data_IF_866490222235
#
_entry.id   IF_866490222235
#
_cell.length_a   1.000
_cell.length_b   1.000
_cell.length_c   1.000
_cell.angle_alpha   90.00
_cell.angle_beta   90.00
_cell.angle_gamma   90.00
#
_symmetry.space_group_name_H-M   'P 1'
#
loop_
_entity.id
_entity.type
_entity.pdbx_description
1 polymer ?
2 polymer ?
3 non-polymer ?
4 water ?
#
# COMPACT_ATOMS: atom_id res chain seq x y z
N UNK A 13 -15.49 -31.52 -10.42
CA UNK A 13 -15.47 -30.05 -10.43
C UNK A 13 -14.44 -29.47 -11.39
N UNK A 14 -13.22 -30.00 -11.35
CA UNK A 14 -12.16 -29.50 -12.20
C UNK A 14 -11.24 -30.60 -12.70
N UNK A 15 -10.14 -30.20 -13.35
CA UNK A 15 -9.19 -31.18 -13.86
C UNK A 15 -7.86 -30.48 -14.03
N UNK A 16 -6.86 -31.23 -14.50
CA UNK A 16 -5.56 -30.71 -14.84
C UNK A 16 -5.49 -30.48 -16.33
N UNK A 17 -5.01 -29.30 -16.74
CA UNK A 17 -4.77 -29.06 -18.15
C UNK A 17 -3.47 -28.29 -18.30
N UNK A 18 -2.91 -28.35 -19.52
CA UNK A 18 -1.68 -27.60 -19.77
C UNK A 18 -1.89 -26.11 -19.58
N UNK A 19 -3.07 -25.58 -19.96
CA UNK A 19 -3.30 -24.15 -19.81
C UNK A 19 -3.51 -23.77 -18.35
N UNK A 20 -4.17 -24.62 -17.57
CA UNK A 20 -4.33 -24.32 -16.15
C UNK A 20 -2.99 -24.37 -15.42
N UNK A 21 -2.12 -25.31 -15.80
CA UNK A 21 -0.78 -25.33 -15.23
C UNK A 21 -0.04 -24.05 -15.55
N UNK A 22 -0.18 -23.56 -16.78
CA UNK A 22 0.41 -22.29 -17.17
C UNK A 22 -0.18 -21.14 -16.36
N UNK A 23 -1.50 -21.13 -16.16
CA UNK A 23 -2.10 -20.08 -15.34
C UNK A 23 -1.52 -20.07 -13.93
N UNK A 24 -1.28 -21.25 -13.36
CA UNK A 24 -0.79 -21.33 -12.00
C UNK A 24 0.69 -20.98 -11.90
N UNK A 25 1.52 -21.58 -12.75
CA UNK A 25 2.96 -21.52 -12.56
C UNK A 25 3.63 -20.40 -13.34
N UNK A 26 2.92 -19.77 -14.29
CA UNK A 26 3.42 -18.61 -15.00
C UNK A 26 2.62 -17.36 -14.63
N UNK A 27 1.31 -17.39 -14.83
CA UNK A 27 0.52 -16.17 -14.68
C UNK A 27 0.40 -15.77 -13.21
N UNK A 28 -0.14 -16.66 -12.38
CA UNK A 28 -0.33 -16.33 -10.97
C UNK A 28 1.01 -16.18 -10.26
N UNK A 29 1.97 -17.06 -10.57
CA UNK A 29 3.24 -16.96 -9.86
C UNK A 29 3.92 -15.62 -10.17
N UNK A 30 3.83 -15.14 -11.41
CA UNK A 30 4.39 -13.83 -11.76
C UNK A 30 3.63 -12.70 -11.10
N UNK A 31 2.30 -12.71 -11.23
CA UNK A 31 1.53 -11.59 -10.69
C UNK A 31 1.63 -11.52 -9.18
N UNK A 32 1.67 -12.68 -8.51
CA UNK A 32 1.73 -12.66 -7.04
C UNK A 32 2.97 -11.95 -6.54
N UNK A 33 4.07 -12.04 -7.29
CA UNK A 33 5.32 -11.41 -6.85
C UNK A 33 5.40 -9.93 -7.20
N UNK A 34 4.45 -9.42 -7.97
CA UNK A 34 4.52 -8.06 -8.45
C UNK A 34 4.27 -7.08 -7.31
N UNK A 35 4.99 -5.94 -7.36
CA UNK A 35 4.94 -4.95 -6.29
C UNK A 35 3.55 -4.34 -6.10
N UNK A 36 2.67 -4.43 -7.11
CA UNK A 36 1.34 -3.84 -7.02
C UNK A 36 0.24 -4.87 -6.76
N UNK A 37 0.60 -6.13 -6.48
CA UNK A 37 -0.42 -7.17 -6.42
C UNK A 37 -1.16 -7.22 -5.10
N UNK A 38 -0.58 -6.68 -4.02
CA UNK A 38 -1.13 -6.93 -2.69
C UNK A 38 -2.58 -6.47 -2.46
N UNK A 39 -3.12 -5.40 -3.09
CA UNK A 39 -4.54 -5.10 -2.87
C UNK A 39 -5.46 -6.18 -3.36
N UNK A 40 -4.95 -7.11 -4.17
CA UNK A 40 -5.78 -8.14 -4.80
C UNK A 40 -5.55 -9.50 -4.19
N UNK A 41 -4.83 -9.59 -3.07
CA UNK A 41 -4.55 -10.89 -2.47
C UNK A 41 -5.75 -11.49 -1.77
N UNK A 42 -6.74 -10.69 -1.40
CA UNK A 42 -7.86 -11.10 -0.57
C UNK A 42 -9.15 -10.48 -1.08
N UNK A 43 -10.29 -11.10 -0.81
CA UNK A 43 -11.57 -10.46 -1.15
C UNK A 43 -11.67 -9.08 -0.51
N UNK A 44 -12.31 -8.17 -1.23
CA UNK A 44 -12.63 -6.86 -0.65
C UNK A 44 -13.58 -7.06 0.52
N UNK A 45 -13.16 -6.62 1.71
CA UNK A 45 -14.00 -6.71 2.91
C UNK A 45 -14.64 -5.34 3.13
N UNK A 46 -15.90 -5.21 2.70
CA UNK A 46 -16.55 -3.91 2.68
C UNK A 46 -16.84 -3.40 4.08
N UNK A 47 -16.87 -4.28 5.06
CA UNK A 47 -17.07 -3.84 6.45
C UNK A 47 -15.78 -3.29 7.02
N UNK A 48 -14.71 -4.10 6.99
CA UNK A 48 -13.45 -3.64 7.56
C UNK A 48 -12.93 -2.42 6.83
N UNK A 49 -13.10 -2.38 5.51
CA UNK A 49 -12.54 -1.28 4.73
C UNK A 49 -13.47 -0.08 4.60
N UNK A 50 -14.67 -0.13 5.17
CA UNK A 50 -15.55 1.03 5.19
C UNK A 50 -15.94 1.44 3.77
N UNK A 51 -16.54 0.48 3.05
CA UNK A 51 -16.99 0.64 1.67
C UNK A 51 -18.48 0.31 1.62
N UNK A 52 -19.34 1.21 2.10
CA UNK A 52 -20.76 0.87 2.25
C UNK A 52 -21.47 0.62 0.94
N UNK A 53 -20.93 1.06 -0.20
CA UNK A 53 -21.59 0.90 -1.48
C UNK A 53 -20.96 -0.18 -2.34
N UNK A 54 -19.98 -0.92 -1.80
CA UNK A 54 -19.24 -1.86 -2.64
C UNK A 54 -20.14 -2.95 -3.20
N UNK A 55 -20.93 -3.59 -2.33
CA UNK A 55 -21.73 -4.69 -2.84
C UNK A 55 -22.97 -4.21 -3.57
N UNK A 56 -23.37 -2.94 -3.40
CA UNK A 56 -24.40 -2.38 -4.26
C UNK A 56 -23.92 -2.30 -5.71
N UNK A 57 -22.64 -1.98 -5.88
CA UNK A 57 -22.08 -1.74 -7.21
C UNK A 57 -21.50 -3.00 -7.82
N UNK A 58 -20.89 -3.87 -7.02
CA UNK A 58 -20.16 -5.06 -7.49
C UNK A 58 -20.94 -6.31 -7.09
N UNK A 59 -21.49 -7.01 -8.08
CA UNK A 59 -22.30 -8.19 -7.81
C UNK A 59 -21.54 -9.50 -7.96
N UNK A 60 -20.34 -9.49 -8.53
CA UNK A 60 -19.55 -10.70 -8.78
C UNK A 60 -18.13 -10.45 -8.30
N UNK A 61 -17.91 -10.48 -6.99
CA UNK A 61 -16.57 -10.17 -6.45
C UNK A 61 -15.56 -11.25 -6.83
N UNK A 62 -14.31 -10.83 -7.02
CA UNK A 62 -13.23 -11.76 -7.29
C UNK A 62 -11.90 -11.12 -6.87
N UNK A 63 -10.95 -11.98 -6.51
CA UNK A 63 -9.63 -11.56 -6.08
C UNK A 63 -8.62 -12.63 -6.46
N UNK A 64 -7.34 -12.26 -6.42
CA UNK A 64 -6.31 -13.18 -6.87
C UNK A 64 -6.04 -14.29 -5.85
N UNK A 65 -6.28 -14.04 -4.56
CA UNK A 65 -6.16 -15.11 -3.60
C UNK A 65 -7.14 -16.23 -3.88
N UNK A 66 -8.38 -15.87 -4.24
CA UNK A 66 -9.38 -16.88 -4.58
C UNK A 66 -8.97 -17.62 -5.84
N UNK A 67 -8.47 -16.91 -6.84
CA UNK A 67 -8.02 -17.56 -8.07
C UNK A 67 -6.90 -18.54 -7.77
N UNK A 68 -5.91 -18.12 -6.98
CA UNK A 68 -4.78 -18.99 -6.67
C UNK A 68 -5.22 -20.25 -5.96
N UNK A 69 -6.14 -20.12 -5.01
CA UNK A 69 -6.62 -21.28 -4.27
C UNK A 69 -7.41 -22.21 -5.18
N UNK A 70 -8.21 -21.63 -6.09
CA UNK A 70 -8.95 -22.46 -7.04
C UNK A 70 -8.01 -23.29 -7.90
N UNK A 71 -6.88 -22.70 -8.31
CA UNK A 71 -5.91 -23.46 -9.09
C UNK A 71 -5.30 -24.58 -8.25
N UNK A 72 -4.94 -24.27 -7.01
CA UNK A 72 -4.31 -25.26 -6.14
C UNK A 72 -5.26 -26.38 -5.78
N UNK A 73 -6.57 -26.11 -5.74
CA UNK A 73 -7.56 -27.11 -5.36
C UNK A 73 -8.24 -27.74 -6.56
N UNK A 74 -7.71 -27.54 -7.77
CA UNK A 74 -8.26 -28.10 -9.01
C UNK A 74 -9.75 -27.79 -9.16
N UNK A 75 -10.12 -26.55 -8.81
CA UNK A 75 -11.51 -26.11 -8.94
C UNK A 75 -11.91 -25.89 -10.39
N UNK A 76 -10.98 -25.43 -11.21
CA UNK A 76 -11.29 -25.07 -12.59
C UNK A 76 -11.29 -26.28 -13.50
N UNK A 77 -12.24 -26.29 -14.44
CA UNK A 77 -12.29 -27.25 -15.54
C UNK A 77 -11.47 -26.78 -16.74
N UNK A 78 -11.46 -25.47 -17.00
CA UNK A 78 -10.75 -24.90 -18.15
C UNK A 78 -10.07 -23.60 -17.74
N UNK A 79 -8.92 -23.35 -18.35
CA UNK A 79 -8.24 -22.07 -18.15
C UNK A 79 -9.11 -20.88 -18.56
N UNK A 80 -10.08 -21.08 -19.46
CA UNK A 80 -10.99 -19.99 -19.79
C UNK A 80 -11.71 -19.46 -18.56
N UNK A 81 -12.00 -20.34 -17.58
CA UNK A 81 -12.63 -19.86 -16.34
C UNK A 81 -11.67 -19.00 -15.54
N UNK A 82 -10.41 -19.43 -15.46
CA UNK A 82 -9.42 -18.66 -14.72
C UNK A 82 -9.19 -17.30 -15.35
N UNK A 83 -9.09 -17.26 -16.67
CA UNK A 83 -8.92 -15.99 -17.37
C UNK A 83 -10.12 -15.07 -17.12
N UNK A 84 -11.34 -15.62 -17.12
CA UNK A 84 -12.50 -14.78 -16.84
C UNK A 84 -12.51 -14.28 -15.41
N UNK A 85 -12.08 -15.11 -14.45
CA UNK A 85 -12.01 -14.62 -13.07
C UNK A 85 -11.05 -13.44 -12.96
N UNK A 86 -9.89 -13.49 -13.64
CA UNK A 86 -9.00 -12.33 -13.67
C UNK A 86 -9.71 -11.13 -14.30
N UNK A 87 -10.37 -11.34 -15.43
CA UNK A 87 -11.09 -10.23 -16.07
C UNK A 87 -12.11 -9.62 -15.11
N UNK A 88 -12.86 -10.46 -14.41
CA UNK A 88 -13.83 -9.95 -13.44
C UNK A 88 -13.16 -9.15 -12.33
N UNK A 89 -12.05 -9.67 -11.80
CA UNK A 89 -11.33 -8.97 -10.73
C UNK A 89 -10.91 -7.57 -11.17
N UNK A 90 -10.29 -7.48 -12.35
CA UNK A 90 -9.84 -6.19 -12.84
C UNK A 90 -11.02 -5.26 -13.15
N UNK A 91 -12.03 -5.78 -13.87
CA UNK A 91 -13.15 -4.94 -14.27
C UNK A 91 -13.88 -4.38 -13.07
N UNK A 92 -14.07 -5.20 -12.02
CA UNK A 92 -14.70 -4.72 -10.79
C UNK A 92 -13.96 -3.51 -10.24
N UNK A 93 -12.63 -3.55 -10.27
CA UNK A 93 -11.83 -2.47 -9.73
C UNK A 93 -12.08 -1.18 -10.49
N UNK A 94 -12.17 -1.26 -11.82
CA UNK A 94 -12.43 -0.08 -12.63
C UNK A 94 -13.86 0.44 -12.46
N UNK A 95 -14.82 -0.47 -12.28
CA UNK A 95 -16.21 -0.04 -12.06
C UNK A 95 -16.34 0.67 -10.72
N UNK A 96 -15.70 0.16 -9.68
CA UNK A 96 -15.93 0.73 -8.34
C UNK A 96 -15.15 2.02 -8.12
N UNK A 97 -13.91 2.09 -8.59
CA UNK A 97 -13.00 3.16 -8.22
C UNK A 97 -12.90 4.22 -9.32
N UNK A 98 -12.39 5.37 -8.93
CA UNK A 98 -12.24 6.44 -9.89
C UNK A 98 -11.00 6.22 -10.76
N UNK A 99 -11.01 6.73 -11.99
CA UNK A 99 -9.87 6.45 -12.90
C UNK A 99 -8.55 7.06 -12.44
N UNK A 100 -8.59 7.99 -11.49
CA UNK A 100 -7.39 8.60 -10.94
C UNK A 100 -6.88 7.89 -9.68
N UNK A 101 -7.65 6.95 -9.14
CA UNK A 101 -7.24 6.26 -7.91
C UNK A 101 -6.02 5.39 -8.16
N UNK A 102 -5.11 5.37 -7.17
CA UNK A 102 -3.88 4.59 -7.33
C UNK A 102 -4.20 3.12 -7.56
N UNK A 103 -5.23 2.57 -6.90
CA UNK A 103 -5.53 1.16 -7.06
C UNK A 103 -5.85 0.81 -8.51
N UNK A 104 -6.42 1.77 -9.25
CA UNK A 104 -6.77 1.50 -10.65
C UNK A 104 -5.52 1.49 -11.52
N UNK A 105 -4.57 2.39 -11.24
CA UNK A 105 -3.30 2.36 -11.95
C UNK A 105 -2.53 1.08 -11.66
N UNK A 106 -2.60 0.60 -10.42
CA UNK A 106 -1.99 -0.69 -10.07
C UNK A 106 -2.66 -1.84 -10.81
N UNK A 107 -4.01 -1.87 -10.81
CA UNK A 107 -4.73 -2.88 -11.57
C UNK A 107 -4.30 -2.89 -13.04
N UNK A 108 -4.16 -1.72 -13.64
CA UNK A 108 -3.80 -1.67 -15.05
C UNK A 108 -2.41 -2.26 -15.30
N UNK A 109 -1.45 -1.95 -14.42
CA UNK A 109 -0.11 -2.52 -14.61
C UNK A 109 -0.13 -4.05 -14.49
N UNK A 110 -0.90 -4.58 -13.53
CA UNK A 110 -1.04 -6.02 -13.39
C UNK A 110 -1.74 -6.62 -14.59
N UNK A 111 -2.80 -5.96 -15.07
CA UNK A 111 -3.56 -6.51 -16.19
C UNK A 111 -2.74 -6.56 -17.47
N UNK A 112 -1.85 -5.58 -17.69
CA UNK A 112 -0.99 -5.64 -18.86
C UNK A 112 -0.08 -6.86 -18.82
N UNK A 113 0.48 -7.16 -17.64
CA UNK A 113 1.32 -8.36 -17.52
C UNK A 113 0.48 -9.62 -17.72
N UNK A 114 -0.70 -9.65 -17.10
CA UNK A 114 -1.63 -10.76 -17.32
C UNK A 114 -1.84 -11.01 -18.82
N UNK A 115 -2.12 -9.94 -19.58
CA UNK A 115 -2.43 -10.12 -20.99
C UNK A 115 -1.19 -10.50 -21.80
N UNK A 116 -0.01 -9.99 -21.41
CA UNK A 116 1.24 -10.42 -22.03
C UNK A 116 1.42 -11.93 -21.87
N UNK A 117 1.23 -12.43 -20.64
CA UNK A 117 1.41 -13.86 -20.42
C UNK A 117 0.32 -14.67 -21.12
N UNK A 118 -0.91 -14.16 -21.17
CA UNK A 118 -1.98 -14.86 -21.88
C UNK A 118 -1.65 -15.02 -23.36
N UNK A 119 -1.07 -13.97 -23.97
CA UNK A 119 -0.70 -14.06 -25.37
C UNK A 119 0.30 -15.17 -25.65
N UNK A 120 1.09 -15.57 -24.64
CA UNK A 120 2.12 -16.60 -24.80
C UNK A 120 1.70 -17.95 -24.26
N UNK A 121 0.45 -18.12 -23.83
CA UNK A 121 0.01 -19.39 -23.27
C UNK A 121 -0.15 -20.44 -24.37
N UNK A 122 -0.05 -21.72 -24.02
CA UNK A 122 -0.35 -22.79 -24.99
C UNK A 122 -1.71 -22.56 -25.62
N UNK A 123 -1.78 -22.64 -26.95
CA UNK A 123 -3.01 -22.24 -27.60
C UNK A 123 -4.06 -23.35 -27.66
N UNK A 124 -3.66 -24.60 -27.47
CA UNK A 124 -4.58 -25.72 -27.42
C UNK A 124 -4.65 -26.24 -25.99
N UNK A 125 -5.86 -26.40 -25.45
CA UNK A 125 -6.01 -26.92 -24.10
C UNK A 125 -6.09 -28.44 -24.13
N UNK A 126 -5.20 -29.07 -23.37
CA UNK A 126 -5.00 -30.51 -23.33
C UNK A 126 -5.14 -30.96 -21.88
N UNK A 127 -5.95 -31.99 -21.63
CA UNK A 127 -6.07 -32.51 -20.29
C UNK A 127 -4.84 -33.33 -19.91
N UNK A 128 -4.37 -33.16 -18.69
CA UNK A 128 -3.16 -33.83 -18.21
C UNK A 128 -3.50 -34.74 -17.03
N UNK B 13 10.23 30.27 18.56
CA UNK B 13 11.09 31.06 17.67
C UNK B 13 11.86 30.19 16.67
N UNK B 14 11.36 30.11 15.44
CA UNK B 14 12.01 29.31 14.41
C UNK B 14 13.40 29.82 14.07
N UNK B 15 14.10 29.02 13.27
CA UNK B 15 15.50 29.31 12.97
C UNK B 15 15.90 28.55 11.70
N UNK B 16 16.92 29.07 11.03
CA UNK B 16 17.54 28.42 9.88
C UNK B 16 18.94 27.95 10.27
N UNK B 17 19.16 26.64 10.21
CA UNK B 17 20.44 26.06 10.59
C UNK B 17 20.92 25.11 9.51
N UNK B 18 22.21 24.78 9.57
CA UNK B 18 22.78 23.81 8.64
C UNK B 18 22.10 22.46 8.79
N UNK B 19 21.78 22.07 10.02
CA UNK B 19 21.12 20.78 10.24
C UNK B 19 19.67 20.82 9.76
N UNK B 20 18.97 21.94 9.93
CA UNK B 20 17.60 21.97 9.44
C UNK B 20 17.57 21.93 7.91
N UNK B 21 18.53 22.60 7.26
CA UNK B 21 18.64 22.47 5.81
C UNK B 21 18.84 21.02 5.41
N UNK B 22 19.66 20.29 6.18
CA UNK B 22 19.89 18.88 5.91
C UNK B 22 18.63 18.06 6.11
N UNK B 23 17.86 18.35 7.18
CA UNK B 23 16.61 17.62 7.40
C UNK B 23 15.64 17.80 6.24
N UNK B 24 15.57 19.02 5.68
CA UNK B 24 14.66 19.29 4.59
C UNK B 24 15.17 18.70 3.28
N UNK B 25 16.43 19.01 2.93
CA UNK B 25 16.90 18.74 1.59
C UNK B 25 17.59 17.38 1.46
N UNK B 26 17.85 16.68 2.56
CA UNK B 26 18.31 15.31 2.52
C UNK B 26 17.28 14.35 3.12
N UNK B 27 16.91 14.56 4.37
CA UNK B 27 16.12 13.54 5.07
C UNK B 27 14.70 13.46 4.49
N UNK B 28 13.96 14.57 4.48
CA UNK B 28 12.60 14.52 3.95
C UNK B 28 12.62 14.16 2.46
N UNK B 29 13.53 14.78 1.70
CA UNK B 29 13.60 14.51 0.28
C UNK B 29 13.80 13.02 0.01
N UNK B 30 14.73 12.40 0.73
CA UNK B 30 15.01 10.97 0.53
C UNK B 30 13.82 10.12 0.89
N UNK B 31 13.25 10.36 2.07
CA UNK B 31 12.14 9.50 2.53
C UNK B 31 10.92 9.65 1.64
N UNK B 32 10.63 10.88 1.18
CA UNK B 32 9.43 11.08 0.36
C UNK B 32 9.48 10.23 -0.90
N UNK B 33 10.68 10.04 -1.45
CA UNK B 33 10.79 9.27 -2.69
C UNK B 33 10.68 7.77 -2.47
N UNK B 34 10.71 7.29 -1.24
CA UNK B 34 10.69 5.86 -1.02
C UNK B 34 9.31 5.28 -1.28
N UNK B 35 9.27 4.07 -1.87
CA UNK B 35 7.99 3.47 -2.20
C UNK B 35 7.13 3.15 -0.99
N UNK B 36 7.69 3.12 0.23
CA UNK B 36 6.91 2.85 1.43
C UNK B 36 6.43 4.12 2.11
N UNK B 37 6.72 5.30 1.59
CA UNK B 37 6.45 6.50 2.35
C UNK B 37 5.00 6.97 2.28
N UNK B 38 4.24 6.54 1.27
CA UNK B 38 2.93 7.15 1.01
C UNK B 38 1.94 7.08 2.17
N UNK B 39 1.92 6.07 3.06
CA UNK B 39 0.98 6.13 4.19
C UNK B 39 1.27 7.27 5.15
N UNK B 40 2.42 7.93 5.02
CA UNK B 40 2.87 8.94 5.96
C UNK B 40 2.86 10.34 5.37
N UNK B 41 2.30 10.51 4.17
CA UNK B 41 2.31 11.82 3.52
C UNK B 41 1.32 12.78 4.16
N UNK B 42 0.26 12.26 4.77
CA UNK B 42 -0.83 13.06 5.30
C UNK B 42 -1.23 12.52 6.66
N UNK B 43 -1.90 13.33 7.48
CA UNK B 43 -2.37 12.81 8.78
C UNK B 43 -3.30 11.62 8.60
N UNK B 44 -3.23 10.69 9.55
CA UNK B 44 -4.16 9.57 9.60
C UNK B 44 -5.57 10.12 9.83
N UNK B 45 -6.49 9.80 8.91
CA UNK B 45 -7.88 10.19 9.05
C UNK B 45 -8.63 8.99 9.62
N UNK B 46 -8.82 8.99 10.94
CA UNK B 46 -9.32 7.80 11.63
C UNK B 46 -10.75 7.47 11.24
N UNK B 47 -11.55 8.48 10.90
CA UNK B 47 -12.93 8.20 10.52
C UNK B 47 -13.02 7.66 9.10
N UNK B 48 -12.31 8.28 8.16
CA UNK B 48 -12.30 7.78 6.79
C UNK B 48 -11.80 6.35 6.72
N UNK B 49 -10.71 6.04 7.42
CA UNK B 49 -10.04 4.75 7.31
C UNK B 49 -10.57 3.69 8.26
N UNK B 50 -11.56 4.00 9.08
CA UNK B 50 -12.16 3.06 10.02
C UNK B 50 -11.11 2.49 10.97
N UNK B 51 -10.47 3.38 11.73
CA UNK B 51 -9.42 2.97 12.65
C UNK B 51 -9.92 3.09 14.08
N UNK B 52 -10.39 1.99 14.68
CA UNK B 52 -10.98 2.08 16.02
C UNK B 52 -9.97 2.62 17.02
N UNK B 53 -10.43 3.57 17.82
CA UNK B 53 -9.68 4.07 18.97
C UNK B 53 -8.38 4.77 18.56
N UNK B 54 -8.23 5.20 17.30
CA UNK B 54 -6.94 5.77 16.90
C UNK B 54 -6.55 6.95 17.80
N UNK B 55 -7.45 7.90 18.01
CA UNK B 55 -7.08 9.08 18.79
C UNK B 55 -7.15 8.85 20.29
N UNK B 56 -7.78 7.74 20.71
CA UNK B 56 -7.71 7.32 22.10
C UNK B 56 -6.30 6.84 22.45
N UNK B 57 -5.59 6.27 21.47
CA UNK B 57 -4.28 5.69 21.68
C UNK B 57 -3.17 6.64 21.25
N UNK B 58 -3.38 7.35 20.14
CA UNK B 58 -2.40 8.24 19.54
C UNK B 58 -2.84 9.66 19.85
N UNK B 59 -2.21 10.27 20.85
CA UNK B 59 -2.58 11.58 21.35
C UNK B 59 -1.72 12.70 20.77
N UNK B 60 -0.69 12.34 20.02
CA UNK B 60 0.24 13.31 19.42
C UNK B 60 0.46 12.87 17.98
N UNK B 61 -0.54 13.05 17.12
CA UNK B 61 -0.39 12.59 15.73
C UNK B 61 0.70 13.37 15.02
N UNK B 62 1.38 12.69 14.09
CA UNK B 62 2.38 13.37 13.28
C UNK B 62 2.51 12.61 11.96
N UNK B 63 2.89 13.34 10.91
CA UNK B 63 3.02 12.78 9.58
C UNK B 63 4.10 13.56 8.84
N UNK B 64 4.60 12.98 7.74
CA UNK B 64 5.72 13.59 7.04
C UNK B 64 5.31 14.84 6.27
N UNK B 65 4.05 14.93 5.83
CA UNK B 65 3.59 16.16 5.21
C UNK B 65 3.65 17.34 6.16
N UNK B 66 3.24 17.13 7.41
CA UNK B 66 3.37 18.18 8.42
C UNK B 66 4.83 18.54 8.68
N UNK B 67 5.70 17.55 8.81
CA UNK B 67 7.12 17.83 9.03
C UNK B 67 7.69 18.64 7.88
N UNK B 68 7.36 18.26 6.63
CA UNK B 68 7.82 18.99 5.45
C UNK B 68 7.38 20.44 5.49
N UNK B 69 6.11 20.67 5.81
CA UNK B 69 5.61 22.04 5.88
C UNK B 69 6.30 22.83 6.99
N UNK B 70 6.56 22.18 8.13
CA UNK B 70 7.26 22.84 9.22
C UNK B 70 8.66 23.27 8.79
N UNK B 71 9.38 22.41 8.06
CA UNK B 71 10.71 22.78 7.59
C UNK B 71 10.63 23.89 6.56
N UNK B 72 9.67 23.79 5.62
CA UNK B 72 9.54 24.80 4.58
C UNK B 72 9.19 26.17 5.13
N UNK B 73 8.61 26.24 6.33
CA UNK B 73 8.18 27.49 6.92
C UNK B 73 8.97 27.86 8.16
N UNK B 74 10.15 27.24 8.36
CA UNK B 74 11.06 27.59 9.44
C UNK B 74 10.38 27.54 10.80
N UNK B 75 9.62 26.48 11.02
CA UNK B 75 8.91 26.30 12.28
C UNK B 75 9.84 25.92 13.43
N UNK B 76 10.90 25.16 13.14
CA UNK B 76 11.76 24.60 14.17
C UNK B 76 12.86 25.58 14.57
N UNK B 77 13.20 25.56 15.86
CA UNK B 77 14.40 26.22 16.33
C UNK B 77 15.64 25.34 16.12
N UNK B 78 15.47 24.02 16.14
CA UNK B 78 16.60 23.11 16.08
C UNK B 78 16.19 21.85 15.34
N UNK B 79 17.16 21.27 14.62
CA UNK B 79 16.93 19.97 13.99
C UNK B 79 16.51 18.92 15.01
N UNK B 80 16.94 19.05 16.26
CA UNK B 80 16.52 18.11 17.29
C UNK B 80 15.00 18.04 17.39
N UNK B 81 14.33 19.19 17.25
CA UNK B 81 12.87 19.19 17.28
C UNK B 81 12.27 18.45 16.10
N UNK B 82 12.88 18.60 14.92
CA UNK B 82 12.38 17.92 13.73
C UNK B 82 12.61 16.41 13.86
N UNK B 83 13.79 16.02 14.35
CA UNK B 83 14.04 14.61 14.64
C UNK B 83 13.02 14.05 15.64
N UNK B 84 12.60 14.86 16.62
CA UNK B 84 11.55 14.44 17.53
C UNK B 84 10.23 14.17 16.78
N UNK B 85 9.86 15.05 15.85
CA UNK B 85 8.63 14.82 15.09
C UNK B 85 8.71 13.54 14.25
N UNK B 86 9.86 13.27 13.62
CA UNK B 86 10.02 12.00 12.91
C UNK B 86 9.84 10.83 13.87
N UNK B 87 10.44 10.92 15.06
CA UNK B 87 10.30 9.83 16.01
C UNK B 87 8.85 9.64 16.43
N UNK B 88 8.11 10.73 16.63
CA UNK B 88 6.69 10.62 16.93
C UNK B 88 5.93 9.91 15.80
N UNK B 89 6.23 10.27 14.55
CA UNK B 89 5.58 9.63 13.42
C UNK B 89 5.83 8.13 13.40
N UNK B 90 7.10 7.71 13.49
CA UNK B 90 7.39 6.29 13.43
C UNK B 90 6.80 5.57 14.64
N UNK B 91 6.97 6.15 15.84
CA UNK B 91 6.52 5.46 17.04
C UNK B 91 5.00 5.36 17.09
N UNK B 92 4.28 6.38 16.60
CA UNK B 92 2.83 6.27 16.55
C UNK B 92 2.41 5.06 15.72
N UNK B 93 3.12 4.81 14.63
CA UNK B 93 2.83 3.64 13.80
C UNK B 93 3.11 2.35 14.54
N UNK B 94 4.25 2.30 15.25
CA UNK B 94 4.61 1.13 16.04
C UNK B 94 3.61 0.88 17.17
N UNK B 95 3.01 1.95 17.71
CA UNK B 95 2.12 1.87 18.87
C UNK B 95 0.74 1.40 18.46
N UNK B 96 0.18 2.02 17.42
CA UNK B 96 -1.22 1.77 17.09
C UNK B 96 -1.41 0.42 16.42
N UNK B 97 -0.50 0.04 15.54
CA UNK B 97 -0.70 -1.16 14.76
C UNK B 97 -0.19 -2.37 15.53
N UNK B 98 -0.47 -3.54 14.98
CA UNK B 98 -0.10 -4.77 15.63
C UNK B 98 1.32 -5.16 15.23
N UNK B 99 2.02 -5.93 16.07
CA UNK B 99 3.47 -6.11 15.88
C UNK B 99 3.88 -6.64 14.52
N UNK B 100 3.04 -7.41 13.82
CA UNK B 100 3.44 -8.02 12.55
C UNK B 100 2.76 -7.39 11.34
N UNK B 101 2.06 -6.28 11.51
CA UNK B 101 1.39 -5.64 10.39
C UNK B 101 2.37 -5.13 9.34
N UNK B 102 1.93 -5.14 8.09
CA UNK B 102 2.78 -4.67 6.98
C UNK B 102 3.21 -3.22 7.20
N UNK B 103 2.31 -2.37 7.71
CA UNK B 103 2.68 -0.96 7.85
C UNK B 103 3.81 -0.78 8.87
N UNK B 104 3.88 -1.64 9.89
CA UNK B 104 4.98 -1.58 10.85
C UNK B 104 6.31 -1.92 10.18
N UNK B 105 6.29 -2.93 9.30
CA UNK B 105 7.50 -3.27 8.56
C UNK B 105 7.92 -2.14 7.64
N UNK B 106 6.95 -1.47 7.01
CA UNK B 106 7.27 -0.32 6.18
C UNK B 106 7.89 0.79 7.02
N UNK B 107 7.29 1.07 8.18
CA UNK B 107 7.83 2.13 9.03
C UNK B 107 9.24 1.80 9.51
N UNK B 108 9.49 0.53 9.84
CA UNK B 108 10.83 0.14 10.27
C UNK B 108 11.83 0.35 9.14
N UNK B 109 11.45 0.05 7.91
CA UNK B 109 12.35 0.26 6.78
C UNK B 109 12.64 1.75 6.57
N UNK B 110 11.62 2.60 6.71
CA UNK B 110 11.83 4.03 6.56
C UNK B 110 12.67 4.58 7.71
N UNK B 111 12.45 4.08 8.93
CA UNK B 111 13.24 4.55 10.06
C UNK B 111 14.71 4.16 9.86
N UNK B 112 14.96 3.01 9.26
CA UNK B 112 16.36 2.62 8.99
C UNK B 112 17.05 3.65 8.09
N UNK B 113 16.36 4.10 7.04
CA UNK B 113 16.91 5.12 6.15
C UNK B 113 17.04 6.45 6.89
N UNK B 114 16.02 6.82 7.67
CA UNK B 114 16.08 8.01 8.49
C UNK B 114 17.34 8.04 9.35
N UNK B 115 17.62 6.93 10.05
CA UNK B 115 18.77 6.89 10.93
C UNK B 115 20.07 6.93 10.16
N UNK B 116 20.11 6.28 8.98
CA UNK B 116 21.31 6.36 8.14
C UNK B 116 21.57 7.79 7.70
N UNK B 117 20.54 8.53 7.31
CA UNK B 117 20.73 9.91 6.91
C UNK B 117 21.13 10.77 8.11
N UNK B 118 20.51 10.55 9.28
CA UNK B 118 20.86 11.34 10.45
C UNK B 118 22.33 11.15 10.80
N UNK B 119 22.85 9.93 10.60
CA UNK B 119 24.25 9.63 10.90
C UNK B 119 25.21 10.47 10.06
N UNK B 120 24.77 10.93 8.89
CA UNK B 120 25.61 11.73 8.01
C UNK B 120 25.34 13.23 8.13
N UNK B 121 24.46 13.63 9.05
CA UNK B 121 24.17 15.05 9.25
C UNK B 121 25.39 15.75 9.86
N UNK B 122 25.60 17.03 9.54
CA UNK B 122 26.63 17.79 10.25
C UNK B 122 26.40 17.74 11.75
N UNK B 123 27.46 17.43 12.50
CA UNK B 123 27.28 17.12 13.92
C UNK B 123 27.08 18.37 14.77
N UNK B 124 27.57 19.53 14.36
CA UNK B 124 27.38 20.75 15.11
C UNK B 124 26.39 21.66 14.39
N UNK B 125 25.43 22.22 15.12
CA UNK B 125 24.35 23.00 14.53
C UNK B 125 24.70 24.47 14.54
N UNK B 126 24.79 25.06 13.35
CA UNK B 126 25.14 26.47 13.17
C UNK B 126 23.94 27.18 12.57
N UNK B 127 23.56 28.31 13.17
CA UNK B 127 22.57 29.16 12.54
C UNK B 127 23.17 29.82 11.30
N UNK B 128 22.40 29.81 10.22
CA UNK B 128 22.89 30.37 8.96
C UNK B 128 22.66 31.87 8.89
N UNK C 2 -5.30 -9.77 6.55
CA UNK C 2 -5.48 -8.86 7.69
C UNK C 2 -4.20 -8.08 7.97
N UNK C 3 -3.05 -8.69 7.65
CA UNK C 3 -1.77 -8.04 7.93
C UNK C 3 -1.54 -6.80 7.09
N UNK C 4 -2.29 -6.62 6.01
CA UNK C 4 -2.20 -5.40 5.19
C UNK C 4 -3.39 -4.48 5.39
N UNK C 5 -4.16 -4.69 6.46
CA UNK C 5 -5.43 -4.01 6.66
C UNK C 5 -5.29 -2.49 6.62
N UNK C 6 -4.36 -1.94 7.40
CA UNK C 6 -4.23 -0.50 7.46
C UNK C 6 -3.80 0.08 6.12
N UNK C 7 -2.95 -0.67 5.42
CA UNK C 7 -2.50 -0.27 4.09
C UNK C 7 -3.67 -0.14 3.14
N UNK C 8 -4.53 -1.15 3.17
CA UNK C 8 -5.70 -1.17 2.30
C UNK C 8 -6.60 0.02 2.59
N UNK C 9 -6.72 0.38 3.86
CA UNK C 9 -7.51 1.53 4.27
C UNK C 9 -7.00 2.79 3.61
N UNK C 10 -5.68 3.00 3.76
CA UNK C 10 -5.03 4.16 3.17
C UNK C 10 -5.19 4.15 1.65
N UNK C 11 -5.16 2.95 1.06
CA UNK C 11 -5.26 2.84 -0.39
C UNK C 11 -6.63 3.35 -0.87
N UNK C 12 -7.69 2.94 -0.18
CA UNK C 12 -9.05 3.31 -0.57
C UNK C 12 -9.48 4.69 -0.09
N UNK C 13 -8.89 5.22 0.98
CA UNK C 13 -9.33 6.50 1.53
C UNK C 13 -8.20 7.51 1.73
N UNK C 14 -6.99 7.22 1.30
CA UNK C 14 -5.91 8.19 1.39
C UNK C 14 -4.93 7.88 2.51
X LIG D 1 -19.98 -7.58 -11.72
X LIG D 1 -19.25 -7.68 -10.52
X LIG D 1 -20.81 -6.28 -11.70
X LIG D 1 -21.64 -6.19 -10.59
X LIG D 1 -19.82 -5.11 -11.70
X LIG D 1 -20.59 -3.92 -11.66
X LIG E 1 1.85 7.84 22.94
X LIG E 1 2.03 8.85 23.89
X LIG E 1 0.91 8.38 21.85
X LIG E 1 -0.35 8.75 22.35
X LIG E 1 1.66 9.58 21.20
X LIG E 1 0.95 9.92 20.04
#
# INVERSE_FOLDING_TARGET
QPLGSEVSNPSKPGRKTNQLQYMQNVVVKTLWKHQFAWPFYQPVDAIKLNLPDYHKIIKNPMDMGTIKKRLENNYYWSASECMQDFNTMFTNCYIYNKPTDDIVLMAQALEKIFLQKVAQMPQEEVEL
QPLGSEVSNPSKPGRKTNQLQYMQNVVVKTLWKHQFAWPFYQPVDAIKLNLPDYHKIIKNPMDMGTIKKRLENNYYWSASECMQDFNTMFTNCYIYNKPTDDIVLMAQALEKIFLQKVAQMPQEEVEL
AQRSLKLLKHLYHG
GOL C1 O1 C2 O2 C3 O3
GOL C1 O1 C2 O2 C3 O3
#
